data_IF_908644219917
#
_entry.id   IF_908644219917
#
_cell.length_a   1.000
_cell.length_b   1.000
_cell.length_c   1.000
_cell.angle_alpha   90.00
_cell.angle_beta   90.00
_cell.angle_gamma   90.00
#
_symmetry.space_group_name_H-M   'P 1'
#
loop_
_entity.id
_entity.type
_entity.pdbx_description
1 polymer ?
#
# COMPACT_ATOMS: atom_id res chain seq x y z
N UNK A 1 35.12 13.82 27.10
CA UNK A 1 33.30 13.69 26.28
C UNK A 1 33.90 12.63 25.20
N UNK A 2 33.24 11.52 25.21
CA UNK A 2 33.41 10.23 24.55
C UNK A 2 32.20 10.67 23.39
N UNK A 3 31.79 10.42 22.13
CA UNK A 3 30.97 10.52 21.48
C UNK A 3 30.38 9.12 21.22
N UNK A 4 29.41 8.77 21.81
CA UNK A 4 28.40 7.50 21.75
C UNK A 4 27.35 7.44 20.58
N UNK A 5 28.48 6.69 19.41
CA UNK A 5 27.60 6.62 18.16
C UNK A 5 26.96 5.76 18.34
N UNK A 6 25.49 5.59 17.82
CA UNK A 6 24.35 4.39 18.13
C UNK A 6 25.06 3.69 16.91
N UNK A 7 25.15 2.39 16.85
CA UNK A 7 25.63 1.56 15.86
C UNK A 7 24.49 1.05 15.50
N UNK A 8 24.19 1.84 14.37
CA UNK A 8 23.22 0.99 12.61
C UNK A 8 23.21 -0.05 12.36
N UNK A 9 23.31 -1.40 12.93
CA UNK A 9 23.59 -2.35 12.74
C UNK A 9 21.45 -2.90 12.28
N UNK A 10 21.14 -2.42 11.07
CA UNK A 10 20.18 -2.74 10.94
C UNK A 10 20.39 -3.16 9.21
N UNK A 11 21.72 -3.14 8.24
CA UNK A 11 21.22 -3.83 7.43
C UNK A 11 21.94 -5.20 6.89
N UNK A 12 20.75 -6.38 7.50
CA UNK A 12 20.75 -7.42 7.13
C UNK A 12 19.89 -8.31 7.29
N UNK A 13 18.78 -7.53 7.35
CA UNK A 13 17.47 -8.73 7.31
C UNK A 13 17.23 -8.76 6.08
N UNK A 14 17.37 -7.85 4.58
CA UNK A 14 16.79 -8.10 3.38
C UNK A 14 17.39 -9.60 2.64
N UNK A 15 18.11 -10.03 3.14
CA UNK A 15 18.63 -11.09 2.18
C UNK A 15 18.39 -12.54 2.96
N UNK A 16 17.56 -12.64 4.05
CA UNK A 16 17.23 -13.73 4.77
C UNK A 16 15.91 -15.23 5.04
N UNK A 17 15.24 -14.05 3.45
CA UNK A 17 14.09 -15.34 3.57
C UNK A 17 13.69 -16.08 3.26
N UNK A 18 15.00 -16.97 3.03
CA UNK A 18 15.09 -18.36 2.36
C UNK A 18 15.57 -19.31 3.53
N UNK A 19 13.83 -19.96 3.91
CA UNK A 19 13.88 -20.62 5.78
C UNK A 19 15.28 -21.87 4.99
N UNK A 20 15.77 -22.00 6.12
CA UNK A 20 16.53 -23.56 6.12
C UNK A 20 15.41 -25.02 5.83
N UNK A 21 15.79 -26.01 4.75
CA UNK A 21 14.77 -27.05 4.53
C UNK A 21 16.19 -28.08 4.76
N UNK A 22 15.11 -29.07 5.19
CA UNK A 22 15.56 -30.62 5.33
C UNK A 22 16.93 -30.51 5.84
N UNK A 23 18.26 -31.17 4.97
CA UNK A 23 19.52 -31.01 5.37
C UNK A 23 20.47 -29.67 5.06
N UNK A 24 19.57 -28.81 5.19
CA UNK A 24 20.47 -27.40 5.12
C UNK A 24 19.99 -27.00 6.52
N UNK A 25 19.72 -27.38 7.46
CA UNK A 25 19.34 -27.40 8.69
C UNK A 25 20.41 -28.03 9.35
N UNK A 26 21.33 -27.23 10.45
CA UNK A 26 22.92 -27.25 10.88
C UNK A 26 22.68 -28.01 12.54
N UNK A 27 21.21 -27.87 13.07
CA UNK A 27 21.66 -28.61 14.36
C UNK A 27 21.33 -29.98 14.68
N UNK A 28 21.81 -29.74 15.84
CA UNK A 28 21.88 -31.20 16.37
C UNK A 28 20.65 -31.84 16.84
N UNK A 29 20.09 -30.92 17.70
CA UNK A 29 18.82 -31.23 18.04
C UNK A 29 17.42 -29.76 17.55
N UNK A 30 16.29 -30.11 17.63
CA UNK A 30 15.32 -29.66 17.06
C UNK A 30 14.16 -29.94 17.84
N UNK A 31 13.30 -28.73 17.98
CA UNK A 31 12.02 -29.17 18.67
C UNK A 31 11.45 -28.61 17.57
N UNK A 32 10.74 -30.07 17.22
CA UNK A 32 9.63 -30.42 16.18
C UNK A 32 8.08 -30.01 16.23
N UNK A 33 7.82 -29.49 15.61
CA UNK A 33 6.19 -29.48 15.61
C UNK A 33 5.59 -30.08 13.78
N UNK A 34 4.97 -31.30 14.15
CA UNK A 34 4.33 -31.72 13.25
C UNK A 34 3.26 -30.96 12.45
N UNK A 35 2.65 -31.54 11.34
CA UNK A 35 1.89 -30.91 10.33
C UNK A 35 0.57 -29.84 10.73
N UNK A 36 0.15 -31.05 11.88
CA UNK A 36 -1.02 -30.95 12.48
C UNK A 36 -1.00 -29.62 13.56
N UNK A 37 0.05 -29.09 13.68
CA UNK A 37 0.45 -28.28 14.94
C UNK A 37 0.77 -28.94 15.83
N UNK A 38 0.57 -29.98 16.44
CA UNK A 38 1.12 -31.00 17.34
C UNK A 38 2.74 -30.79 17.92
N UNK A 39 2.85 -30.50 19.18
CA UNK A 39 4.25 -30.23 19.51
C UNK A 39 4.77 -31.75 20.11
N UNK A 40 5.83 -31.65 19.18
CA UNK A 40 6.64 -33.60 19.26
C UNK A 40 7.14 -33.41 20.87
N UNK A 41 8.42 -31.87 20.40
CA UNK A 41 9.08 -31.91 21.25
C UNK A 41 10.44 -31.63 21.21
N UNK A 42 11.09 -31.86 22.19
CA UNK A 42 12.93 -32.46 21.40
C UNK A 42 13.21 -33.48 21.26
N UNK A 43 13.56 -33.38 19.66
CA UNK A 43 14.22 -34.83 19.10
C UNK A 43 15.78 -34.20 18.02
N UNK A 44 16.10 -35.32 17.88
CA UNK A 44 17.38 -35.27 17.33
C UNK A 44 16.90 -35.16 15.37
N UNK A 45 17.77 -34.37 15.19
CA UNK A 45 17.27 -34.15 13.73
C UNK A 45 17.19 -34.84 12.69
N UNK A 46 17.93 -36.25 12.82
CA UNK A 46 17.70 -37.43 12.13
C UNK A 46 16.39 -37.46 12.67
N UNK A 47 15.99 -37.85 13.33
CA UNK A 47 14.14 -38.23 13.58
C UNK A 47 13.27 -37.46 12.80
N UNK A 48 13.84 -36.09 12.86
CA UNK A 48 12.64 -35.33 12.51
C UNK A 48 12.74 -35.39 11.07
N UNK A 49 13.60 -35.89 10.32
CA UNK A 49 13.92 -35.97 9.34
C UNK A 49 13.24 -37.27 8.90
N UNK A 50 13.18 -38.13 9.31
CA UNK A 50 12.62 -39.48 8.85
C UNK A 50 11.11 -39.13 8.92
N UNK A 51 10.82 -38.00 10.11
CA UNK A 51 9.20 -38.47 10.27
C UNK A 51 8.46 -37.41 9.28
N UNK A 52 9.60 -36.46 8.37
CA UNK A 52 8.96 -35.31 7.74
C UNK A 52 8.91 -36.40 5.90
N UNK A 53 10.29 -37.34 6.31
CA UNK A 53 10.03 -38.58 4.99
C UNK A 53 9.16 -39.20 4.83
N UNK A 54 8.75 -39.64 5.89
CA UNK A 54 7.17 -40.69 5.97
C UNK A 54 6.25 -40.29 5.78
N UNK A 55 5.79 -38.90 5.55
CA UNK A 55 4.63 -37.92 5.83
C UNK A 55 5.03 -37.95 3.79
N UNK A 56 6.06 -37.45 3.37
CA UNK A 56 6.10 -37.27 2.20
C UNK A 56 6.36 -35.57 1.93
N UNK A 57 6.86 -34.77 3.32
CA UNK A 57 6.86 -32.97 3.86
C UNK A 57 8.35 -32.85 3.64
N UNK A 58 8.58 -31.51 4.29
CA UNK A 58 9.68 -31.17 4.07
C UNK A 58 9.92 -30.48 5.64
N UNK A 59 10.90 -30.69 6.34
CA UNK A 59 11.38 -30.23 7.46
C UNK A 59 12.19 -28.91 7.32
N UNK A 60 10.80 -28.18 7.81
CA UNK A 60 10.97 -26.40 8.01
C UNK A 60 11.81 -26.07 9.25
N UNK A 61 13.05 -24.97 8.92
CA UNK A 61 13.73 -24.00 10.23
C UNK A 61 12.48 -22.69 10.18
N UNK A 62 11.81 -23.19 11.26
CA UNK A 62 10.96 -21.32 11.05
C UNK A 62 11.67 -20.78 12.11
N UNK A 63 12.18 -20.92 13.01
CA UNK A 63 12.76 -19.81 14.02
C UNK A 63 14.24 -20.70 14.31
N UNK A 64 14.88 -19.93 13.46
CA UNK A 64 16.39 -20.43 13.95
C UNK A 64 17.29 -20.22 15.23
N UNK A 65 16.67 -18.61 15.74
CA UNK A 65 16.98 -17.91 16.83
C UNK A 65 16.83 -18.58 18.45
N UNK A 66 15.80 -19.61 17.75
CA UNK A 66 15.95 -20.31 19.47
C UNK A 66 16.56 -21.56 19.42
N UNK A 67 16.97 -22.10 20.94
CA UNK A 67 17.49 -22.75 21.49
C UNK A 67 16.82 -23.88 22.34
N UNK A 68 16.83 -25.37 21.79
CA UNK A 68 16.97 -25.59 20.38
C UNK A 68 16.16 -24.96 19.71
N UNK A 69 16.51 -24.96 17.89
CA UNK A 69 15.84 -24.14 17.18
C UNK A 69 14.82 -25.04 16.43
N UNK A 70 13.44 -24.12 16.46
CA UNK A 70 12.12 -24.76 15.81
C UNK A 70 11.90 -25.08 14.87
N UNK A 71 11.45 -26.39 14.65
CA UNK A 71 11.60 -27.16 13.07
C UNK A 71 9.75 -27.26 12.84
N UNK A 72 9.53 -27.29 11.55
CA UNK A 72 7.59 -27.82 11.45
C UNK A 72 7.97 -28.39 10.32
N UNK A 73 7.03 -29.33 10.29
CA UNK A 73 6.81 -30.32 9.10
C UNK A 73 5.73 -29.45 8.33
N UNK A 74 6.16 -29.22 7.29
CA UNK A 74 5.14 -28.59 5.92
C UNK A 74 5.72 -28.38 4.86
N UNK A 75 4.76 -28.78 3.77
CA UNK A 75 5.14 -28.09 2.30
C UNK A 75 5.60 -26.98 1.96
N UNK A 76 7.20 -26.75 1.63
CA UNK A 76 7.53 -25.80 1.43
C UNK A 76 7.26 -25.11 0.60
N UNK A 77 6.83 -25.55 -0.92
CA UNK A 77 6.19 -24.94 -1.86
C UNK A 77 4.49 -24.44 -1.69
N UNK A 78 4.24 -25.06 -1.20
CA UNK A 78 2.60 -24.22 -0.84
C UNK A 78 2.73 -23.00 0.07
N UNK A 79 3.56 -23.69 1.47
CA UNK A 79 3.89 -22.28 2.48
C UNK A 79 4.84 -21.30 1.79
N UNK A 80 5.35 -21.05 1.08
CA UNK A 80 6.20 -20.20 -0.14
C UNK A 80 4.92 -19.55 -0.60
N UNK A 81 3.62 -20.05 -1.13
CA UNK A 81 3.18 -19.50 -2.38
C UNK A 81 2.18 -18.76 -1.46
N UNK A 82 1.42 -19.57 -0.35
CA UNK A 82 0.80 -18.59 0.33
C UNK A 82 1.56 -17.41 0.97
N UNK A 83 2.53 -17.46 1.71
CA UNK A 83 2.99 -16.33 2.33
C UNK A 83 3.36 -15.42 1.07
N UNK A 84 4.15 -15.35 0.07
CA UNK A 84 4.16 -14.54 -1.20
C UNK A 84 2.28 -13.76 -1.66
N UNK A 85 1.66 -15.19 -1.75
CA UNK A 85 -0.12 -14.30 -1.60
C UNK A 85 -0.17 -13.25 -0.62
N UNK A 86 -0.02 -13.49 0.57
CA UNK A 86 -0.17 -12.85 1.63
C UNK A 86 0.56 -11.98 1.73
N UNK A 87 2.29 -11.67 1.55
CA UNK A 87 2.24 -10.10 1.02
C UNK A 87 1.92 -9.70 -0.22
N UNK A 88 1.68 -10.07 -0.67
CA UNK A 88 1.08 -9.46 -2.17
C UNK A 88 -0.27 -8.62 -1.94
N UNK A 89 -1.35 -9.39 -1.66
CA UNK A 89 -2.35 -9.26 -1.10
C UNK A 89 -2.16 -7.49 0.40
N UNK A 90 -1.12 -8.09 1.21
CA UNK A 90 -1.22 -7.03 2.02
C UNK A 90 -0.12 -5.77 1.73
N UNK A 91 0.48 -5.77 0.67
CA UNK A 91 1.13 -4.51 -0.21
C UNK A 91 0.12 -4.10 -1.33
N UNK A 92 -0.66 -4.90 -1.47
CA UNK A 92 -2.07 -4.33 -2.50
C UNK A 92 -2.88 -3.56 -1.56
N UNK A 93 -3.28 -4.17 0.01
CA UNK A 93 -4.03 -3.00 1.13
C UNK A 93 -3.19 -2.12 1.36
N UNK A 94 -2.28 -2.58 1.55
CA UNK A 94 -1.40 -1.52 2.02
C UNK A 94 -1.67 0.20 0.77
N UNK A 95 -2.10 1.02 1.89
CA UNK A 95 -2.61 2.31 0.27
C UNK A 95 -0.61 3.06 0.99
N UNK A 96 -0.91 3.13 -0.23
CA UNK A 96 0.63 4.09 -0.66
C UNK A 96 0.14 5.45 0.04
N UNK A 97 0.97 6.16 0.63
CA UNK A 97 1.09 7.70 1.21
C UNK A 97 1.83 8.30 0.01
N UNK A 98 1.55 9.10 -0.89
CA UNK A 98 2.14 9.99 -1.75
C UNK A 98 2.51 11.00 -1.48
N UNK A 99 3.48 11.79 -1.42
CA UNK A 99 3.84 13.18 -1.18
C UNK A 99 3.81 14.59 -2.89
N UNK A 100 2.37 14.44 -2.29
CA UNK A 100 1.91 15.37 -3.74
C UNK A 100 2.50 17.11 -3.64
N UNK A 101 3.14 17.34 -5.19
CA UNK A 101 3.74 18.74 -4.76
C UNK A 101 3.07 19.88 -5.76
N UNK A 102 2.39 20.41 -4.89
CA UNK A 102 1.80 22.10 -5.85
C UNK A 102 2.78 23.06 -6.00
N UNK A 103 3.04 23.73 -7.09
CA UNK A 103 3.67 24.36 -7.48
C UNK A 103 2.95 26.06 -7.52
N UNK A 104 3.77 26.86 -6.75
CA UNK A 104 3.22 28.40 -6.72
C UNK A 104 4.60 28.85 -7.21
N UNK A 105 3.53 30.19 -7.33
CA UNK A 105 4.51 31.48 -7.68
C UNK A 105 3.79 32.81 -6.85
N UNK A 106 4.96 33.53 -6.74
CA UNK A 106 4.80 34.79 -5.74
C UNK A 106 3.38 35.79 -6.58
N UNK A 107 3.42 35.69 -7.77
CA UNK A 107 2.46 36.54 -8.80
C UNK A 107 1.29 35.86 -8.91
N UNK A 108 0.80 34.45 -8.20
CA UNK A 108 -0.68 34.05 -8.72
C UNK A 108 -1.33 34.83 -7.99
N UNK A 109 -2.23 34.97 -8.71
CA UNK A 109 -3.92 35.66 -9.00
C UNK A 109 -4.69 34.82 -7.96
N UNK A 110 -5.63 35.86 -7.05
CA UNK A 110 -6.23 35.27 -5.92
C UNK A 110 -7.53 33.70 -6.44
N UNK A 111 -7.57 33.92 -7.70
CA UNK A 111 -8.37 32.82 -8.17
C UNK A 111 -7.71 31.33 -8.87
N UNK A 112 -6.61 31.68 -8.78
CA UNK A 112 -5.92 30.32 -9.22
C UNK A 112 -5.23 30.10 -7.71
N UNK A 113 -5.12 30.89 -6.47
CA UNK A 113 -4.88 30.34 -5.28
C UNK A 113 -6.04 29.26 -4.72
N UNK A 114 -7.31 30.19 -5.28
CA UNK A 114 -8.54 28.98 -5.13
C UNK A 114 -8.53 28.02 -5.62
N UNK A 115 -8.20 27.91 -6.88
CA UNK A 115 -8.10 26.51 -7.54
C UNK A 115 -7.03 25.62 -7.00
N UNK A 116 -5.77 26.12 -6.57
CA UNK A 116 -4.80 25.10 -5.87
C UNK A 116 -5.22 24.96 -4.64
N UNK A 117 -5.80 25.63 -3.70
CA UNK A 117 -6.54 25.17 -2.38
C UNK A 117 -7.27 24.15 -2.23
N UNK A 118 -8.55 23.84 -4.06
CA UNK A 118 -9.30 23.03 -4.00
C UNK A 118 -8.61 21.94 -4.17
N UNK A 119 -7.51 21.94 -5.07
CA UNK A 119 -6.68 20.64 -5.54
C UNK A 119 -6.19 20.18 -4.34
N UNK A 120 -5.35 20.91 -3.21
CA UNK A 120 -4.87 20.56 -2.32
C UNK A 120 -6.02 19.59 -1.08
N UNK A 121 -7.10 20.21 -1.04
CA UNK A 121 -7.86 19.79 -0.37
C UNK A 121 -8.34 18.17 -0.91
N UNK A 122 -8.14 18.36 -2.16
CA UNK A 122 -9.17 16.69 -2.77
C UNK A 122 -7.45 16.22 -2.20
N UNK A 123 -6.23 16.21 -2.48
CA UNK A 123 -5.03 15.41 -2.19
C UNK A 123 -5.44 15.23 -1.25
N UNK A 124 -5.36 15.60 -0.02
CA UNK A 124 -5.45 15.46 1.77
C UNK A 124 -6.81 14.33 1.98
N UNK A 125 -8.09 14.76 1.74
CA UNK A 125 -9.38 14.09 1.54
C UNK A 125 -8.93 13.06 0.99
N UNK A 126 -8.69 12.49 -0.25
CA UNK A 126 -7.77 11.10 -0.59
C UNK A 126 -6.64 10.08 0.25
N UNK A 127 -6.12 11.01 1.35
CA UNK A 127 -5.20 10.64 2.05
C UNK A 127 -3.61 11.03 2.16
N UNK A 128 -3.53 11.48 0.64
CA UNK A 128 -1.73 11.59 0.56
C UNK A 128 -1.49 13.16 0.96
N UNK A 129 -0.29 13.44 1.26
CA UNK A 129 0.83 14.76 1.87
C UNK A 129 1.04 15.49 0.69
N UNK A 130 0.37 16.65 1.25
CA UNK A 130 0.52 18.30 0.16
C UNK A 130 1.88 18.66 0.66
N UNK A 131 2.99 19.21 -0.42
CA UNK A 131 3.99 19.61 -0.58
C UNK A 131 3.72 20.77 -1.00
N UNK A 132 3.67 21.83 -0.61
CA UNK A 132 3.67 23.64 -1.21
C UNK A 132 4.91 24.12 -1.85
N UNK A 133 5.38 24.17 -2.67
CA UNK A 133 6.83 24.47 -3.08
C UNK A 133 6.44 25.71 -3.96
N UNK A 134 6.75 27.00 -3.13
CA UNK A 134 6.90 28.54 -4.07
C UNK A 134 7.83 29.20 -4.20
N UNK A 135 8.29 29.22 -5.86
CA UNK A 135 9.73 29.43 -6.54
C UNK A 135 9.72 30.70 -6.23
N UNK A 136 11.09 31.35 -5.66
CA UNK A 136 10.89 32.57 -5.94
C UNK A 136 11.97 32.83 -7.35
N UNK A 137 11.83 33.85 -8.39
CA UNK A 137 12.70 34.28 -9.06
C UNK A 137 13.88 35.33 -8.60
N UNK A 138 15.11 35.15 -8.87
CA UNK A 138 16.37 36.43 -8.63
C UNK A 138 15.90 37.11 -7.66
N UNK A 139 15.55 38.26 -7.39
CA UNK A 139 15.22 39.67 -7.17
C UNK A 139 14.56 39.13 -6.15
N UNK A 140 13.73 38.36 -6.12
CA UNK A 140 12.01 38.11 -5.28
C UNK A 140 12.60 37.62 -4.08
N UNK A 141 13.18 37.46 -4.04
CA UNK A 141 14.03 36.31 -2.39
C UNK A 141 13.60 37.42 -1.27
N UNK A 142 13.91 38.75 -1.75
CA UNK A 142 13.67 39.88 -0.45
C UNK A 142 12.19 39.80 -0.39
N UNK A 143 11.56 39.72 -1.05
CA UNK A 143 9.96 39.67 -0.97
C UNK A 143 9.18 38.33 -0.11
N UNK A 144 10.16 38.20 1.08
CA UNK A 144 9.74 36.28 1.11
C UNK A 144 8.58 36.45 2.16
N UNK A 145 8.10 37.30 2.78
CA UNK A 145 6.85 38.22 3.45
C UNK A 145 5.49 37.77 3.00
N UNK A 146 5.49 38.33 1.15
CA UNK A 146 4.54 38.02 0.91
C UNK A 146 4.29 36.21 0.55
N UNK A 147 5.43 35.70 0.06
CA UNK A 147 5.03 33.91 0.06
C UNK A 147 4.59 33.36 1.27
N UNK A 148 5.39 34.07 2.91
CA UNK A 148 4.90 33.45 3.62
C UNK A 148 3.52 33.33 4.05
N UNK A 149 2.80 35.00 3.95
CA UNK A 149 1.66 35.42 3.88
C UNK A 149 0.77 34.37 3.20
N UNK A 150 1.13 34.55 1.86
CA UNK A 150 0.01 33.04 1.03
C UNK A 150 -0.04 32.00 1.57
N UNK A 151 1.48 31.31 1.97
CA UNK A 151 1.39 29.82 2.46
C UNK A 151 0.72 29.68 3.66
N UNK A 152 0.90 30.85 4.68
CA UNK A 152 0.04 31.16 6.06
C UNK A 152 -1.70 30.85 5.75
N UNK A 153 -2.41 31.77 4.72
CA UNK A 153 -3.50 31.98 4.13
C UNK A 153 -3.81 30.20 4.05
N UNK A 154 -3.26 29.95 2.79
CA UNK A 154 -3.76 28.22 2.55
C UNK A 154 -3.76 27.56 3.61
N UNK A 155 -2.47 27.49 4.71
CA UNK A 155 -2.31 26.35 5.86
C UNK A 155 -3.70 26.56 6.68
N UNK A 156 -4.50 28.13 6.96
CA UNK A 156 -5.60 28.71 7.70
C UNK A 156 -6.77 27.90 6.94
N UNK A 157 -7.11 28.00 5.75
CA UNK A 157 -7.91 27.01 5.06
C UNK A 157 -7.94 25.57 5.02
N UNK A 158 -6.74 25.08 4.61
CA UNK A 158 -7.11 23.85 4.50
C UNK A 158 -6.92 23.15 6.44
N UNK A 159 -7.09 23.70 7.36
CA UNK A 159 -6.84 23.83 9.02
C UNK A 159 -7.83 22.55 9.07
N UNK A 160 -9.23 22.63 8.57
CA UNK A 160 -10.03 21.62 8.41
C UNK A 160 -9.89 20.16 8.35
N UNK A 161 -9.30 20.31 6.78
CA UNK A 161 -8.75 18.59 6.44
C UNK A 161 -6.97 17.98 7.01
N UNK A 162 -6.22 19.23 7.11
CA UNK A 162 -4.91 19.16 7.41
C UNK A 162 -4.44 19.47 8.78
N UNK A 163 -3.37 18.85 9.00
CA UNK A 163 -2.36 18.93 9.96
C UNK A 163 -0.96 19.59 9.64
N UNK A 164 -0.41 20.26 10.06
CA UNK A 164 0.91 21.66 9.27
C UNK A 164 1.93 20.05 10.12
N UNK A 165 2.83 19.59 8.91
CA UNK A 165 3.76 19.00 9.19
C UNK A 165 5.03 19.50 9.78
N UNK A 166 5.33 20.72 8.51
CA UNK A 166 6.44 21.64 8.40
C UNK A 166 5.63 22.65 8.40
N UNK A 167 6.19 23.65 9.01
CA UNK A 167 5.75 25.10 8.44
C UNK A 167 6.79 25.67 7.86
N UNK A 168 6.37 26.84 7.10
CA UNK A 168 6.64 27.46 6.17
C UNK A 168 8.14 27.59 6.31
N UNK A 169 9.21 26.91 5.85
CA UNK A 169 10.81 26.90 5.26
C UNK A 169 11.44 27.15 4.40
N UNK A 170 12.43 28.23 4.00
CA UNK A 170 13.11 28.36 3.32
C UNK A 170 13.83 27.32 2.99
N UNK A 171 13.62 26.57 1.36
CA UNK A 171 14.93 25.59 1.31
C UNK A 171 15.74 26.04 0.14
N UNK A 172 16.66 27.06 0.25
CA UNK A 172 17.24 27.90 -0.97
C UNK A 172 16.28 28.85 -1.37
N UNK A 173 15.99 28.88 -3.03
CA UNK A 173 15.54 29.77 -3.55
C UNK A 173 13.87 29.66 -3.56
N UNK A 174 13.65 28.23 -3.22
CA UNK A 174 11.86 28.01 -2.48
C UNK A 174 11.55 27.85 -1.16
N UNK A 175 10.53 28.59 -0.98
CA UNK A 175 9.80 28.53 0.19
C UNK A 175 9.02 26.90 -0.10
N UNK A 176 8.39 26.35 1.27
CA UNK A 176 8.20 25.33 1.06
C UNK A 176 7.45 24.60 2.94
N UNK A 177 5.94 24.25 2.16
CA UNK A 177 5.09 24.19 3.03
C UNK A 177 4.81 22.59 2.84
N UNK A 178 4.30 21.70 4.00
CA UNK A 178 4.45 20.61 3.78
C UNK A 178 3.03 20.25 4.86
N UNK A 179 2.07 19.89 4.45
CA UNK A 179 0.80 19.26 5.43
C UNK A 179 0.26 18.14 5.24
N UNK A 180 -0.11 17.36 5.83
CA UNK A 180 -0.14 15.84 6.64
C UNK A 180 -2.22 15.95 6.51
N UNK A 181 -2.52 14.67 5.83
CA UNK A 181 -3.86 14.77 6.09
C UNK A 181 -4.18 14.37 7.63
N UNK A 182 -5.75 15.10 8.06
CA UNK A 182 -5.94 14.44 9.00
C UNK A 182 -6.83 13.29 9.09
N UNK A 183 -6.07 12.23 10.19
CA UNK A 183 -7.12 10.87 9.90
C UNK A 183 -8.27 10.96 9.97
N UNK A 184 -9.21 12.04 10.81
CA UNK A 184 -10.20 11.91 11.44
C UNK A 184 -11.41 12.45 10.22
N UNK A 185 -10.95 13.84 9.30
CA UNK A 185 -11.44 14.44 8.50
C UNK A 185 -12.07 13.19 7.22
N UNK A 186 -10.58 12.46 7.33
CA UNK A 186 -10.78 11.53 5.85
C UNK A 186 -11.53 10.18 6.05
N UNK A 187 -11.46 9.81 7.46
CA UNK A 187 -12.58 8.58 8.07
C UNK A 187 -14.33 9.44 7.57
N UNK A 188 -14.44 10.42 8.08
CA UNK A 188 -15.67 11.28 8.07
C UNK A 188 -16.08 11.18 6.50
N UNK A 189 -14.85 11.87 5.54
CA UNK A 189 -15.25 11.55 4.14
C UNK A 189 -15.36 10.40 3.32
N UNK A 190 -14.69 9.64 3.88
CA UNK A 190 -15.11 8.29 3.49
C UNK A 190 -16.43 7.71 3.94
N UNK A 191 -16.88 7.50 4.56
CA UNK A 191 -17.93 7.15 5.65
C UNK A 191 -19.13 8.19 4.41
N UNK A 192 -18.98 9.26 4.39
CA UNK A 192 -19.81 10.13 3.22
C UNK A 192 -19.74 9.63 1.78
N UNK A 193 -18.75 9.17 1.09
CA UNK A 193 -18.44 8.28 0.17
C UNK A 193 -19.52 7.19 -0.07
N UNK A 194 -19.07 6.66 1.01
CA UNK A 194 -19.76 5.04 0.68
C UNK A 194 -21.06 5.31 1.32
N UNK A 195 -22.01 6.62 2.13
CA UNK A 195 -23.04 6.37 2.37
C UNK A 195 -24.00 7.32 0.79
N UNK A 196 -23.09 8.17 0.12
CA UNK A 196 -23.56 8.34 -0.83
C UNK A 196 -23.41 7.51 -2.32
N UNK A 197 -22.88 6.28 -2.31
CA UNK A 197 -22.54 6.06 -3.44
C UNK A 197 -24.17 5.17 -4.00
N UNK A 198 -24.93 5.28 -5.46
CA UNK A 198 -25.91 5.16 -5.49
C UNK A 198 -26.37 3.91 -5.02
N UNK A 199 -27.32 3.18 -5.09
CA UNK A 199 -27.95 2.14 -5.00
C UNK A 199 -28.80 2.08 -5.96
N UNK A 200 -27.66 0.72 -7.46
CA UNK A 200 -28.01 0.87 -8.24
C UNK A 200 -29.51 0.07 -8.50
N UNK A 201 -30.70 0.37 -8.97
CA UNK A 201 -31.81 -0.15 -8.75
C UNK A 201 -31.64 -1.55 -9.90
N UNK A 202 -31.45 -2.35 -9.05
CA UNK A 202 -31.66 -3.66 -9.73
C UNK A 202 -32.93 -4.37 -9.65
N UNK A 203 -33.80 -3.63 -11.21
CA UNK A 203 -34.83 -5.07 -11.29
C UNK A 203 -35.62 -4.75 -12.47
N UNK A 204 -35.42 -5.24 -13.60
CA UNK A 204 -36.36 -5.40 -14.88
C UNK A 204 -36.04 -6.56 -15.81
N UNK A 205 -36.59 -7.61 -15.18
CA UNK A 205 -36.66 -8.93 -16.23
C UNK A 205 -37.94 -8.84 -16.11
N UNK A 206 -38.85 -8.48 -17.11
CA UNK A 206 -40.35 -8.82 -17.86
C UNK A 206 -39.86 -8.97 -19.73
N UNK A 207 -39.41 -10.43 -20.09
CA UNK A 207 -40.34 -11.28 -20.70
C UNK A 207 -41.53 -10.32 -21.87
N UNK A 208 -40.18 -10.81 -23.24
CA UNK A 208 -41.38 -10.72 -24.32
C UNK A 208 -41.19 -12.23 -24.70
N UNK A 209 -42.07 -13.00 -25.01
CA UNK A 209 -42.21 -13.98 -25.34
C UNK A 209 -42.05 -13.87 -26.66
N UNK A 210 -41.15 -15.24 -27.26
CA UNK A 210 -41.94 -15.30 -28.91
C UNK A 210 -43.24 -16.13 -29.43
N UNK A 211 -43.14 -15.28 -30.28
CA UNK A 211 -44.50 -16.24 -30.95
C UNK A 211 -43.99 -16.58 -32.12
N UNK A 212 -44.04 -18.34 -32.71
CA UNK A 212 -44.14 -18.59 -33.93
C UNK A 212 -45.47 -18.40 -34.93
N UNK A 213 -44.99 -18.55 -36.30
CA UNK A 213 -46.07 -19.17 -37.11
C UNK A 213 -45.85 -18.34 -38.30
N UNK A 214 -45.16 -19.35 -39.57
CA UNK A 214 -45.21 -19.47 -41.29
C UNK A 214 -44.83 -18.02 -42.15
N UNK A 215 -44.32 -18.56 -42.98
CA UNK A 215 -44.74 -18.80 -44.72
C UNK A 215 -43.31 -18.83 -45.34
N UNK A 216 -43.03 -19.82 -45.88
CA UNK A 216 -42.68 -19.43 -47.06
C UNK A 216 -43.55 -18.98 -48.09
N UNK A 217 -42.98 -18.61 -49.50
CA UNK A 217 -42.56 -19.22 -50.62
C UNK A 217 -41.30 -18.23 -51.68
N UNK A 218 -40.67 -19.16 -52.19
CA UNK A 218 -40.16 -19.01 -53.66
C UNK A 218 -39.62 -17.85 -54.17
N UNK A 219 -38.75 -17.61 -54.72
CA UNK A 219 -38.21 -16.95 -55.91
C UNK A 219 -36.84 -16.49 -56.67
N UNK A 220 -36.40 -17.31 -57.77
CA UNK A 220 -35.43 -18.07 -58.87
C UNK A 220 -34.36 -16.77 -58.71
N UNK A 221 -33.02 -17.47 -59.20
CA UNK A 221 -32.16 -17.47 -60.30
C UNK A 221 -31.22 -16.68 -60.05
N UNK A 222 -30.34 -17.15 -61.21
CA UNK A 222 -29.16 -16.37 -62.11
C UNK A 222 -27.92 -16.33 -60.82
N UNK A 223 -26.61 -17.30 -61.55
CA UNK A 223 -26.06 -17.41 -62.24
C UNK A 223 -24.45 -16.17 -62.65
N UNK A 224 -23.88 -16.30 -62.28
CA UNK A 224 -22.29 -16.24 -63.15
C UNK A 224 -22.41 -15.39 -64.33
N UNK A 225 -21.31 -14.74 -63.87
CA UNK A 225 -19.46 -14.55 -64.55
C UNK A 225 -18.66 -13.65 -64.17
#
# INVERSE_FOLDING_TARGET
>A
MCCSVPSHVERSAAIRDRLRINNRIRAREVRLIDENGAQVGIVPIRDALLMAEERGLDLVEVAPNAVPPVCRILDYGKFRYEQSKKEREARKNQKQVDVKQIRLEPKTDEHDLDVKAKQARRFLLDGDKVKFNLRFRGREIFHQEIGLEMLERMAEELRDVSVVEQRPTMEGRVLTLLLAPNQKARTQAQRERQQQAPRTPTQAKSQVSVPASDAAPDDQSDEEE
#
